data_IF_527775832977
#
_entry.id   IF_527775832977
#
_cell.length_a   1.000
_cell.length_b   1.000
_cell.length_c   1.000
_cell.angle_alpha   90.00
_cell.angle_beta   90.00
_cell.angle_gamma   90.00
#
_symmetry.space_group_name_H-M   'P 1'
#
loop_
_entity.id
_entity.type
_entity.pdbx_description
1 polymer ?
#
# COMPACT_ATOMS: atom_id res chain seq x y z
N UNK A 1 -16.42 -11.83 31.57
CA UNK A 1 -15.20 -11.38 30.73
C UNK A 1 -14.37 -11.58 31.12
N UNK A 2 -13.73 -12.19 30.00
CA UNK A 2 -12.28 -12.69 29.50
C UNK A 2 -11.15 -12.16 29.43
N UNK A 3 -10.33 -11.26 30.27
CA UNK A 3 -9.71 -9.89 29.38
C UNK A 3 -8.60 -10.40 28.36
N UNK A 4 -8.91 -9.99 27.21
CA UNK A 4 -8.16 -10.16 26.01
C UNK A 4 -7.04 -9.37 26.44
N UNK A 5 -5.52 -10.50 26.31
CA UNK A 5 -4.25 -10.15 26.71
C UNK A 5 -3.84 -8.78 25.35
N UNK A 6 -3.45 -7.80 26.09
CA UNK A 6 -3.27 -6.13 26.03
C UNK A 6 -1.61 -6.98 25.93
N UNK A 7 -1.24 -6.53 24.01
CA UNK A 7 0.35 -7.02 23.76
C UNK A 7 1.02 -5.88 23.74
N UNK A 8 0.41 -4.14 24.11
CA UNK A 8 1.29 -3.45 23.94
C UNK A 8 0.98 -2.82 25.72
N UNK A 9 2.21 -2.78 26.02
CA UNK A 9 2.73 -2.42 27.85
C UNK A 9 2.28 -1.37 28.05
N UNK A 10 1.50 -1.03 28.41
CA UNK A 10 0.57 1.18 29.12
C UNK A 10 2.34 0.85 29.95
N UNK A 11 2.13 0.99 31.12
CA UNK A 11 3.36 1.31 31.66
C UNK A 11 4.43 1.71 31.45
N UNK A 12 4.83 2.08 30.39
CA UNK A 12 6.03 2.16 29.67
C UNK A 12 5.91 3.10 28.55
N UNK A 13 5.25 3.26 27.48
CA UNK A 13 4.71 4.11 26.72
C UNK A 13 4.90 5.62 26.82
N UNK A 14 4.10 5.73 27.97
CA UNK A 14 3.55 7.45 28.26
C UNK A 14 4.88 8.06 29.21
N UNK A 15 6.23 7.43 29.52
CA UNK A 15 7.45 7.64 30.28
C UNK A 15 8.48 7.37 29.00
N UNK A 16 8.20 6.76 28.21
CA UNK A 16 9.38 6.59 27.04
C UNK A 16 10.33 8.15 26.63
N UNK A 17 11.07 7.98 27.25
CA UNK A 17 12.38 9.66 26.69
C UNK A 17 13.41 8.61 26.12
N UNK A 18 12.79 8.80 25.01
CA UNK A 18 13.92 8.33 23.51
C UNK A 18 14.69 9.19 23.82
N UNK A 19 16.21 8.13 23.46
CA UNK A 19 17.13 9.34 23.29
C UNK A 19 17.69 8.95 21.90
N UNK A 20 18.18 10.30 21.15
CA UNK A 20 18.66 10.61 19.93
C UNK A 20 19.75 9.20 19.36
N UNK A 21 19.75 8.56 17.95
CA UNK A 21 18.68 9.34 17.07
C UNK A 21 17.26 8.54 17.42
N UNK A 22 16.27 9.49 17.21
CA UNK A 22 15.14 8.57 17.46
C UNK A 22 14.19 8.39 15.80
N UNK A 23 14.35 6.99 15.44
CA UNK A 23 14.00 6.32 14.57
C UNK A 23 11.83 6.10 14.58
N UNK A 24 11.56 6.27 13.62
CA UNK A 24 10.49 5.63 12.99
C UNK A 24 10.19 5.32 12.11
N UNK A 25 9.26 4.26 11.64
CA UNK A 25 8.84 3.42 9.90
C UNK A 25 7.45 4.11 9.40
N UNK A 26 7.54 5.04 8.26
CA UNK A 26 6.12 4.96 7.76
C UNK A 26 5.48 4.26 6.72
N UNK A 27 4.58 3.62 6.46
CA UNK A 27 4.44 2.69 5.68
C UNK A 27 2.68 3.30 5.19
N UNK A 28 2.20 2.71 4.16
CA UNK A 28 0.99 3.21 4.07
C UNK A 28 0.38 1.97 2.95
N UNK A 29 -0.84 2.12 2.71
CA UNK A 29 -1.75 1.27 1.67
C UNK A 29 -1.10 0.05 1.13
N UNK A 30 -0.89 -1.01 2.51
CA UNK A 30 -0.60 -1.98 2.46
C UNK A 30 -1.59 -3.21 1.80
N UNK A 31 -2.62 -2.95 1.66
CA UNK A 31 -4.12 -3.74 1.00
C UNK A 31 -4.06 -5.64 1.37
N UNK A 32 -4.07 -5.67 2.88
CA UNK A 32 -4.25 -6.93 3.53
C UNK A 32 -5.43 -7.52 3.00
N UNK A 33 -5.07 -8.59 2.25
CA UNK A 33 -6.30 -9.31 1.68
C UNK A 33 -6.75 -9.09 0.47
N UNK A 34 -5.75 -8.61 -0.34
CA UNK A 34 -5.97 -7.76 -1.66
C UNK A 34 -5.37 -9.32 -2.36
N UNK A 35 -6.28 -10.07 -2.89
CA UNK A 35 -6.16 -10.81 -3.79
C UNK A 35 -5.93 -10.53 -5.46
N UNK A 36 -5.36 -9.83 -5.75
CA UNK A 36 -4.88 -9.50 -7.04
C UNK A 36 -5.39 -10.27 -8.45
N UNK A 37 -6.44 -10.00 -9.00
CA UNK A 37 -6.88 -11.05 -9.88
C UNK A 37 -7.58 -12.32 -9.37
N UNK A 38 -8.12 -12.40 -8.36
CA UNK A 38 -8.57 -13.46 -7.94
C UNK A 38 -7.62 -14.68 -7.76
N UNK A 39 -6.24 -14.32 -7.34
CA UNK A 39 -4.82 -14.97 -7.03
C UNK A 39 -4.72 -15.15 -5.76
N UNK A 40 -5.00 -15.91 -4.84
CA UNK A 40 -4.70 -16.21 -3.38
C UNK A 40 -3.19 -16.51 -2.93
N UNK A 41 -2.30 -16.74 -3.98
CA UNK A 41 -0.93 -16.62 -3.85
C UNK A 41 -0.52 -15.06 -3.56
N UNK A 42 -1.53 -13.68 -4.32
CA UNK A 42 -1.16 -12.56 -4.75
C UNK A 42 -1.81 -11.65 -3.04
N UNK A 43 -2.34 -12.43 -2.64
CA UNK A 43 -2.62 -12.25 -1.60
C UNK A 43 -1.78 -12.28 -0.36
N UNK A 44 -1.11 -13.55 -0.42
CA UNK A 44 0.18 -13.92 0.43
C UNK A 44 1.43 -12.88 0.36
N UNK A 45 1.59 -12.34 -0.97
CA UNK A 45 2.90 -11.36 -1.13
C UNK A 45 1.99 -10.13 -0.23
N UNK A 46 1.14 -9.69 -0.18
CA UNK A 46 0.86 -8.34 0.46
C UNK A 46 0.78 -8.56 2.05
N UNK A 47 0.91 -9.89 2.56
CA UNK A 47 1.19 -10.13 4.01
C UNK A 47 2.74 -10.35 4.12
N UNK A 48 3.86 -10.94 2.97
CA UNK A 48 4.79 -11.05 2.82
C UNK A 48 5.91 -9.62 2.96
N UNK A 49 5.02 -8.62 2.34
CA UNK A 49 5.50 -7.33 2.28
C UNK A 49 5.09 -6.43 3.93
N UNK A 50 4.14 -6.85 4.16
CA UNK A 50 3.88 -6.51 5.99
C UNK A 50 5.17 -7.30 6.70
N UNK A 51 4.66 -8.29 6.79
CA UNK A 51 6.09 -9.00 7.54
C UNK A 51 7.85 -8.41 7.22
N UNK A 52 7.95 -8.19 6.36
CA UNK A 52 9.08 -7.50 5.86
C UNK A 52 9.06 -5.96 6.47
N UNK A 53 8.28 -5.33 6.26
CA UNK A 53 8.54 -4.44 7.02
C UNK A 53 8.36 -3.90 8.61
N UNK A 54 7.77 -4.87 9.54
CA UNK A 54 7.40 -5.46 10.38
C UNK A 54 9.19 -5.63 11.08
N UNK A 55 9.91 -6.35 9.94
CA UNK A 55 11.35 -6.94 9.77
C UNK A 55 12.29 -5.75 9.99
N UNK A 56 11.82 -4.71 9.24
CA UNK A 56 12.37 -3.41 9.13
C UNK A 56 12.54 -2.37 10.22
N UNK A 57 11.40 -2.83 10.70
CA UNK A 57 11.38 -2.08 11.94
C UNK A 57 11.59 -2.82 13.27
N UNK A 58 12.10 -4.01 13.42
CA UNK A 58 12.99 -4.84 14.21
C UNK A 58 14.87 -4.22 13.89
N UNK A 59 15.39 -4.61 12.95
CA UNK A 59 16.32 -4.10 12.18
C UNK A 59 16.77 -2.76 12.65
N UNK A 60 15.97 -1.97 11.94
CA UNK A 60 16.13 -0.21 12.05
C UNK A 60 16.21 -0.38 13.78
N UNK A 61 15.84 -0.61 14.45
CA UNK A 61 15.21 -0.34 16.20
C UNK A 61 14.64 0.67 16.04
N UNK A 62 13.33 0.71 15.66
CA UNK A 62 12.53 1.72 15.49
C UNK A 62 11.67 1.90 16.52
N UNK A 63 11.32 3.33 16.70
CA UNK A 63 10.20 3.51 18.07
C UNK A 63 9.18 3.38 18.36
N UNK A 64 8.69 3.64 16.84
CA UNK A 64 7.02 2.69 16.51
C UNK A 64 6.85 3.37 15.02
N UNK A 65 6.43 2.42 14.70
CA UNK A 65 6.00 2.18 13.19
C UNK A 65 4.05 2.94 12.89
N UNK A 66 4.69 3.94 11.83
CA UNK A 66 3.05 4.37 11.44
C UNK A 66 2.81 4.19 10.35
N UNK A 67 1.12 3.90 9.87
CA UNK A 67 0.33 3.44 9.20
C UNK A 67 -0.65 4.29 8.36
N UNK A 68 -0.31 4.66 7.37
CA UNK A 68 -1.19 5.92 6.95
C UNK A 68 -2.30 5.86 6.38
N UNK A 69 -3.04 4.99 6.84
CA UNK A 69 -4.15 4.00 6.17
C UNK A 69 -4.17 3.00 5.46
N UNK A 70 -5.21 2.66 4.99
CA UNK A 70 -5.73 1.44 3.77
C UNK A 70 -4.83 0.15 3.99
N UNK A 71 -4.83 -0.29 5.11
CA UNK A 71 -4.02 -1.63 6.02
C UNK A 71 -5.03 -2.66 5.26
N UNK A 72 -5.94 -2.77 4.98
CA UNK A 72 -6.67 -4.01 4.51
C UNK A 72 -7.37 -3.17 3.19
N UNK A 73 -7.82 -4.17 2.14
CA UNK A 73 -8.31 -3.90 0.51
C UNK A 73 -9.81 -3.93 0.77
N UNK A 74 -10.16 -4.53 1.85
CA UNK A 74 -11.50 -5.44 1.78
C UNK A 74 -11.98 -6.03 3.10
N UNK A 75 -13.29 -5.95 3.48
CA UNK A 75 -13.55 -6.81 4.76
C UNK A 75 -14.11 -8.32 4.36
N UNK A 76 -14.11 -8.62 2.85
CA UNK A 76 -14.28 -10.05 2.04
C UNK A 76 -12.77 -10.25 2.70
N UNK A 77 -12.35 -10.55 3.64
CA UNK A 77 -10.80 -11.61 3.84
C UNK A 77 -11.17 -13.13 4.16
N UNK A 78 -10.62 -14.16 3.62
CA UNK A 78 -10.21 -15.45 4.26
C UNK A 78 -9.91 -15.63 5.72
N UNK A 79 -10.68 -16.58 6.42
CA UNK A 79 -10.20 -16.42 8.08
C UNK A 79 -9.03 -17.26 8.19
N UNK A 80 -8.12 -17.96 6.88
CA UNK A 80 -6.91 -18.56 6.92
C UNK A 80 -6.04 -17.07 6.99
N UNK A 81 -6.17 -16.31 6.28
CA UNK A 81 -5.20 -14.99 5.98
C UNK A 81 -5.62 -14.23 7.12
N UNK A 82 -6.21 -13.96 7.57
CA UNK A 82 -6.69 -12.86 8.75
C UNK A 82 -5.98 -13.48 10.31
N UNK A 83 -6.04 -14.92 10.55
CA UNK A 83 -5.72 -15.39 11.33
C UNK A 83 -3.86 -15.63 11.45
N UNK A 84 -3.26 -15.67 9.88
CA UNK A 84 -2.34 -15.22 9.80
C UNK A 84 -1.86 -14.08 10.01
N UNK A 85 -2.20 -13.11 9.60
CA UNK A 85 -2.47 -11.96 10.11
C UNK A 85 -2.02 -11.40 11.45
N UNK A 86 -2.92 -11.81 12.14
CA UNK A 86 -3.17 -11.61 13.48
C UNK A 86 -2.15 -12.33 14.15
N UNK A 87 -1.48 -13.68 13.82
CA UNK A 87 -0.12 -14.31 14.10
C UNK A 87 0.99 -13.47 14.04
N UNK A 88 1.14 -13.08 12.84
CA UNK A 88 2.73 -12.15 12.56
C UNK A 88 2.27 -11.11 13.82
N UNK A 89 1.12 -10.31 13.77
CA UNK A 89 1.40 -9.13 14.50
C UNK A 89 1.16 -9.51 15.96
N UNK A 90 0.97 -10.73 16.80
CA UNK A 90 1.09 -11.21 17.87
C UNK A 90 2.31 -11.35 18.37
N UNK A 91 3.31 -12.14 16.93
CA UNK A 91 4.54 -12.66 17.10
C UNK A 91 5.39 -11.53 17.16
N UNK A 92 5.18 -10.34 16.08
CA UNK A 92 5.95 -9.16 16.12
C UNK A 92 5.89 -8.36 17.63
N UNK A 93 4.77 -8.44 17.91
CA UNK A 93 4.77 -7.78 19.64
C UNK A 93 5.79 -8.54 20.42
N UNK A 94 5.11 -10.24 20.56
CA UNK A 94 5.81 -10.48 21.43
C UNK A 94 7.57 -10.61 21.73
N UNK A 95 7.92 -10.45 19.81
CA UNK A 95 9.58 -10.56 19.96
C UNK A 95 9.91 -9.01 20.45
N UNK A 96 8.93 -8.33 20.49
CA UNK A 96 9.64 -6.85 20.67
C UNK A 96 9.25 -6.52 22.06
N UNK A 97 8.47 -7.10 22.96
CA UNK A 97 8.37 -6.85 24.17
C UNK A 97 7.34 -6.52 24.04
N UNK A 98 6.13 -5.93 23.14
CA UNK A 98 5.56 -4.67 22.96
C UNK A 98 6.24 -3.40 22.89
N UNK A 99 7.14 -2.91 22.77
CA UNK A 99 8.01 -1.84 22.69
C UNK A 99 7.80 -0.93 21.39
N UNK A 100 7.82 -1.45 20.47
CA UNK A 100 7.64 -1.28 18.83
C UNK A 100 6.23 -0.69 18.68
N UNK A 101 5.38 0.00 19.23
CA UNK A 101 4.06 0.13 18.93
C UNK A 101 3.56 0.24 17.06
N UNK A 102 2.53 -0.06 16.80
CA UNK A 102 2.10 -0.03 15.56
C UNK A 102 0.97 1.16 15.90
N UNK A 103 1.06 2.27 14.88
CA UNK A 103 -0.08 3.06 15.22
C UNK A 103 -0.88 3.26 13.47
N UNK A 104 -2.00 3.15 13.56
CA UNK A 104 -2.37 2.87 12.32
C UNK A 104 -3.78 4.45 12.84
N UNK A 105 -4.41 5.02 11.43
CA UNK A 105 -5.37 4.96 10.92
C UNK A 105 -6.50 4.57 9.70
N UNK A 106 -7.33 4.61 9.94
CA UNK A 106 -8.48 4.29 8.83
C UNK A 106 -7.82 4.80 7.36
N UNK A 107 -7.57 4.33 6.53
CA UNK A 107 -7.93 4.60 5.09
C UNK A 107 -9.75 4.41 4.25
N UNK A 108 -9.22 4.91 3.06
CA UNK A 108 -10.73 4.28 2.61
C UNK A 108 -11.25 3.33 2.36
N UNK A 109 -10.11 2.43 1.96
CA UNK A 109 -10.66 1.07 2.41
C UNK A 109 -11.10 0.60 3.08
N UNK A 110 -10.52 0.44 4.35
CA UNK A 110 -10.58 0.28 5.58
C UNK A 110 -12.01 0.57 5.88
N UNK A 111 -12.64 1.45 5.51
CA UNK A 111 -14.19 1.94 6.18
C UNK A 111 -15.54 1.35 4.91
N UNK A 112 -14.89 0.49 4.29
CA UNK A 112 -15.83 -0.19 2.95
C UNK A 112 -17.25 -0.56 3.74
N UNK A 113 -18.17 0.23 3.33
CA UNK A 113 -19.16 -0.26 3.97
C UNK A 113 -20.56 -1.09 2.83
N UNK A 114 -19.47 -1.83 2.56
CA UNK A 114 -20.03 -2.83 1.30
C UNK A 114 -19.28 -4.27 1.60
N UNK A 115 -19.94 -5.17 1.12
CA UNK A 115 -19.56 -6.86 1.04
C UNK A 115 -20.03 -6.98 0.54
N UNK A 116 -19.64 -8.11 -0.81
CA UNK A 116 -19.97 -8.71 -1.70
C UNK A 116 -21.60 -7.68 -2.22
N UNK A 117 -21.03 -6.85 -2.41
CA UNK A 117 -22.70 -5.95 -3.42
C UNK A 117 -23.57 -5.51 -2.09
N UNK A 118 -23.54 -5.38 -1.49
CA UNK A 118 -24.22 -5.31 -0.46
C UNK A 118 -23.95 -4.20 0.59
N UNK A 119 -24.61 -3.54 0.66
CA UNK A 119 -24.13 -2.54 2.43
C UNK A 119 -24.44 -3.26 3.66
N UNK A 120 -23.34 -3.13 4.43
CA UNK A 120 -23.70 -3.60 5.67
C UNK A 120 -24.14 -1.96 6.71
N UNK A 121 -24.86 -2.45 7.49
CA UNK A 121 -25.70 -1.42 7.98
C UNK A 121 -24.75 -0.74 9.34
N UNK A 122 -23.61 -1.95 9.87
CA UNK A 122 -22.83 -1.18 10.92
C UNK A 122 -21.36 -1.18 9.90
N UNK A 123 -20.56 -0.15 10.44
CA UNK A 123 -19.01 0.06 10.06
C UNK A 123 -18.29 -1.50 10.13
N UNK A 124 -17.50 -1.64 9.86
CA UNK A 124 -16.62 -2.98 9.65
C UNK A 124 -15.50 -2.52 9.69
N UNK A 125 -14.46 -2.44 10.39
CA UNK A 125 -12.93 -2.39 9.98
C UNK A 125 -12.29 -3.47 10.74
N UNK A 126 -11.12 -3.73 10.12
CA UNK A 126 -10.41 -4.51 10.43
C UNK A 126 -9.24 -3.93 11.89
N UNK A 127 -8.93 -3.11 11.04
CA UNK A 127 -8.25 -1.91 12.32
C UNK A 127 -8.84 -1.69 13.35
N UNK A 128 -9.89 -1.60 13.47
CA UNK A 128 -11.08 -2.02 15.06
C UNK A 128 -10.81 -2.82 15.84
N UNK A 129 -11.06 -4.31 15.09
CA UNK A 129 -10.30 -5.76 15.33
C UNK A 129 -9.48 -5.80 16.02
N UNK A 130 -8.34 -5.49 15.10
CA UNK A 130 -7.08 -5.34 15.31
C UNK A 130 -6.29 -4.54 16.99
N UNK A 131 -7.39 -3.13 16.67
CA UNK A 131 -7.00 -2.77 18.05
C UNK A 131 -7.54 -2.86 19.45
N UNK A 132 -8.78 -3.62 19.01
CA UNK A 132 -9.58 -4.41 20.28
C UNK A 132 -8.54 -5.07 20.97
N UNK A 133 -8.03 -6.22 20.17
CA UNK A 133 -6.92 -7.07 20.33
C UNK A 133 -5.62 -6.59 21.05
N UNK A 134 -6.05 -5.19 20.91
CA UNK A 134 -4.27 -4.96 21.46
C UNK A 134 -2.95 -5.03 20.57
N UNK A 135 -3.30 -4.72 19.26
CA UNK A 135 -1.99 -5.66 18.40
C UNK A 135 -1.41 -4.14 17.64
N UNK A 136 -2.35 -3.26 17.53
CA UNK A 136 -2.34 -1.75 17.19
C UNK A 136 -2.70 -0.95 17.96
N UNK A 137 -2.26 0.44 17.93
CA UNK A 137 -2.95 1.55 18.35
C UNK A 137 -3.73 2.41 17.20
N UNK A 138 -4.95 2.39 17.37
CA UNK A 138 -5.61 2.96 16.08
C UNK A 138 -6.19 4.66 16.59
N UNK A 139 -5.37 5.55 15.73
CA UNK A 139 -6.06 6.84 16.05
C UNK A 139 -7.19 7.40 15.53
N UNK A 140 -8.35 8.07 16.06
CA UNK A 140 -9.21 8.48 15.48
C UNK A 140 -9.62 9.73 16.47
N UNK A 141 -9.82 10.81 15.44
CA UNK A 141 -10.12 11.93 16.59
C UNK A 141 -11.48 12.39 16.61
N UNK A 142 -11.79 12.97 17.67
CA UNK A 142 -13.22 12.88 18.34
C UNK A 142 -14.27 13.81 17.01
N UNK A 143 -14.73 14.32 16.58
CA UNK A 143 -15.14 15.46 16.21
C UNK A 143 -17.05 15.90 16.76
N UNK A 144 -16.69 16.97 17.56
CA UNK A 144 -17.42 17.91 18.23
C UNK A 144 -18.49 18.35 17.79
N UNK A 145 -18.24 18.38 16.45
CA UNK A 145 -19.41 19.66 15.35
C UNK A 145 -18.71 19.69 14.72
N UNK A 146 -19.85 20.40 13.62
CA UNK A 146 -19.23 20.58 12.38
C UNK A 146 -18.40 21.93 12.07
N UNK A 147 -17.41 22.30 12.96
CA UNK A 147 -16.67 22.98 13.01
C UNK A 147 -15.48 23.28 13.62
N UNK A 148 -15.29 21.56 14.61
CA UNK A 148 -14.64 21.78 15.41
C UNK A 148 -14.11 19.75 15.89
N UNK A 149 -12.44 19.75 16.29
CA UNK A 149 -12.09 18.69 15.76
C UNK A 149 -11.42 18.36 17.36
N UNK A 150 -11.17 17.55 18.55
CA UNK A 150 -10.67 17.12 18.96
C UNK A 150 -9.90 15.87 18.94
N UNK A 151 -8.27 16.05 19.51
CA UNK A 151 -7.29 15.07 19.52
C UNK A 151 -7.20 14.89 21.15
N UNK A 152 -8.21 13.74 21.22
CA UNK A 152 -8.04 13.35 23.01
C UNK A 152 -6.80 11.91 23.02
N UNK A 153 -6.15 12.68 24.16
CA UNK A 153 -4.87 11.76 24.35
C UNK A 153 -5.61 10.04 24.28
N UNK A 154 -4.68 9.25 23.84
CA UNK A 154 -5.15 7.81 23.27
C UNK A 154 -5.05 7.33 25.13
N UNK A 155 -6.46 6.70 25.17
CA UNK A 155 -6.99 5.93 26.30
C UNK A 155 -6.48 4.62 25.92
N UNK A 156 -5.45 3.72 26.93
CA UNK A 156 -5.07 1.83 26.56
C UNK A 156 -6.19 1.73 27.14
N UNK A 157 -7.23 1.75 28.12
CA UNK A 157 -8.30 1.42 28.70
C UNK A 157 -9.41 0.94 27.85
N UNK A 158 -9.86 2.46 27.37
CA UNK A 158 -11.17 2.09 25.91
C UNK A 158 -10.77 1.84 25.01
N UNK A 159 -9.57 1.76 24.73
CA UNK A 159 -9.12 2.21 23.15
C UNK A 159 -9.08 3.11 22.14
N UNK A 160 -9.52 4.22 22.72
CA UNK A 160 -9.86 5.42 21.78
C UNK A 160 -9.11 6.66 22.12
N UNK A 161 -8.68 7.07 20.94
CA UNK A 161 -8.34 9.11 20.94
C UNK A 161 -7.52 9.24 19.92
N UNK A 162 -7.61 10.12 19.66
CA UNK A 162 -6.98 10.75 18.29
C UNK A 162 -5.29 11.74 18.33
N UNK A 163 -4.38 11.08 19.40
CA UNK A 163 -3.44 11.13 19.93
C UNK A 163 -2.76 11.15 20.96
N UNK A 164 -1.50 10.66 20.02
CA UNK A 164 -0.48 9.47 21.51
C UNK A 164 0.87 10.90 21.39
N UNK A 165 1.53 10.25 23.05
CA UNK A 165 3.05 11.37 22.72
C UNK A 165 3.59 10.23 23.37
N UNK A 166 5.25 10.39 23.00
CA UNK A 166 6.14 9.62 23.14
C UNK A 166 7.33 10.39 23.51
N UNK A 167 7.48 11.36 25.17
CA UNK A 167 8.28 12.04 25.13
C UNK A 167 8.12 13.86 24.47
N UNK A 168 8.53 14.36 23.43
CA UNK A 168 8.80 15.59 22.64
C UNK A 168 7.83 15.18 21.46
N UNK A 169 7.52 13.72 21.40
CA UNK A 169 6.57 13.74 19.83
C UNK A 169 5.29 13.45 19.92
N UNK A 170 4.50 14.16 19.23
CA UNK A 170 2.89 13.86 19.26
C UNK A 170 2.39 13.09 18.36
N UNK A 171 1.98 12.18 17.82
CA UNK A 171 1.60 11.53 16.64
C UNK A 171 -0.06 11.53 16.66
N UNK A 172 -0.93 12.42 16.14
CA UNK A 172 -2.09 13.17 15.61
C UNK A 172 -2.86 11.67 14.19
N UNK A 173 -4.14 11.58 14.47
CA UNK A 173 -4.89 10.72 13.46
C UNK A 173 -6.10 11.18 13.39
N UNK A 174 -6.71 10.98 12.06
CA UNK A 174 -8.27 10.88 12.27
C UNK A 174 -8.74 10.04 10.92
N UNK A 175 -9.23 9.00 10.92
CA UNK A 175 -9.62 8.50 10.52
C UNK A 175 -9.91 8.83 8.70
N UNK A 176 -10.33 8.13 7.80
CA UNK A 176 -10.41 9.32 6.38
C UNK A 176 -11.72 9.92 6.31
N UNK A 177 -11.65 10.87 5.65
CA UNK A 177 -13.03 11.62 5.29
C UNK A 177 -13.14 11.72 4.24
N UNK A 178 -12.91 11.92 3.39
CA UNK A 178 -12.49 12.12 1.78
C UNK A 178 -11.42 12.63 0.81
N UNK A 179 -11.47 12.30 -0.68
CA UNK A 179 -10.23 12.98 -1.45
C UNK A 179 -9.75 14.11 -0.90
N UNK A 180 -10.61 14.74 -0.99
CA UNK A 180 -10.09 16.45 -0.93
C UNK A 180 -10.86 16.62 0.63
N UNK A 181 -10.30 16.58 1.55
CA UNK A 181 -11.58 17.04 2.57
C UNK A 181 -11.08 18.31 2.93
N UNK A 182 -10.78 19.65 3.00
CA UNK A 182 -10.33 20.61 2.84
C UNK A 182 -10.87 21.07 4.32
N UNK A 183 -12.08 20.89 4.40
CA UNK A 183 -12.94 21.52 5.47
C UNK A 183 -12.45 21.10 6.56
N UNK A 184 -12.21 19.73 6.65
CA UNK A 184 -11.59 19.08 7.49
C UNK A 184 -10.28 18.84 8.03
N UNK A 185 -9.12 19.51 7.24
CA UNK A 185 -8.25 19.74 7.12
C UNK A 185 -8.07 21.38 8.26
N UNK A 186 -9.07 22.37 7.86
CA UNK A 186 -9.10 23.26 8.04
C UNK A 186 -8.98 23.36 10.07
N UNK A 187 -10.07 22.09 10.23
CA UNK A 187 -10.46 21.64 11.46
C UNK A 187 -9.31 21.34 12.46
N UNK A 188 -8.49 20.54 11.58
CA UNK A 188 -7.21 19.92 12.30
C UNK A 188 -6.24 21.00 12.72
N UNK A 189 -6.16 22.19 11.61
CA UNK A 189 -4.99 23.16 11.77
C UNK A 189 -5.58 23.96 12.61
N UNK A 190 -6.84 24.27 13.23
CA UNK A 190 -7.04 24.69 14.68
C UNK A 190 -7.07 24.08 15.59
N UNK A 191 -7.28 22.88 15.61
CA UNK A 191 -7.35 21.93 16.92
C UNK A 191 -5.72 21.71 17.58
N UNK A 192 -4.94 21.54 16.34
CA UNK A 192 -3.59 21.34 16.75
C UNK A 192 -2.34 22.33 16.89
N UNK A 193 -1.67 22.71 18.43
CA UNK A 193 -0.53 23.61 18.43
C UNK A 193 0.59 22.88 18.33
N UNK A 194 1.44 24.23 17.86
CA UNK A 194 2.75 23.66 18.16
C UNK A 194 3.08 24.53 19.58
N UNK A 195 4.05 23.54 20.27
CA UNK A 195 4.66 23.66 21.47
C UNK A 195 6.18 23.56 21.29
N UNK A 196 7.08 24.65 22.09
CA UNK A 196 8.34 24.89 21.53
C UNK A 196 9.00 23.59 22.47
N UNK A 197 9.88 22.84 21.33
CA UNK A 197 10.50 21.48 21.43
C UNK A 197 9.42 20.23 21.40
N UNK A 198 8.33 20.42 20.68
CA UNK A 198 7.56 19.41 20.18
C UNK A 198 7.92 19.02 18.80
N UNK A 199 7.73 18.07 18.63
CA UNK A 199 7.95 17.06 17.07
C UNK A 199 6.63 16.52 16.53
N UNK A 200 5.91 17.06 15.98
CA UNK A 200 4.30 16.96 15.65
C UNK A 200 4.18 16.19 14.29
N UNK A 201 3.78 15.22 14.25
CA UNK A 201 3.60 14.09 13.21
C UNK A 201 2.36 14.05 13.18
N UNK A 202 1.74 13.85 11.77
CA UNK A 202 -0.02 14.29 11.53
C UNK A 202 0.12 12.89 10.53
N UNK A 203 -0.86 12.31 10.71
CA UNK A 203 -1.37 11.03 9.96
C UNK A 203 -2.58 11.22 8.99
N UNK A 204 -2.38 11.22 8.00
CA UNK A 204 -4.17 11.50 6.86
C UNK A 204 -3.54 10.93 5.88
N UNK A 205 -4.89 10.55 5.20
CA UNK A 205 -5.58 9.44 4.42
C UNK A 205 -5.96 10.03 2.94
N UNK A 206 -5.03 11.24 2.22
CA UNK A 206 -5.21 11.59 1.21
C UNK A 206 -3.95 12.09 0.49
N UNK A 207 -4.51 12.26 -0.91
CA UNK A 207 -3.40 12.08 -1.96
C UNK A 207 -3.07 14.35 -2.20
N UNK A 208 -2.13 14.31 -2.18
CA UNK A 208 -1.76 15.56 -3.07
C UNK A 208 -2.01 16.11 -4.62
N UNK A 209 -2.80 16.90 -5.39
CA UNK A 209 -2.80 17.11 -6.30
C UNK A 209 -1.99 17.31 -7.32
N UNK A 210 -1.89 16.67 -8.31
CA UNK A 210 -0.89 16.43 -9.05
C UNK A 210 0.47 15.64 -9.01
N UNK A 211 0.14 14.89 -7.61
CA UNK A 211 1.22 13.55 -8.20
C UNK A 211 0.90 12.50 -8.23
N UNK A 212 -0.19 12.42 -8.78
CA UNK A 212 -1.15 11.16 -9.66
C UNK A 212 -1.96 11.36 -10.29
N UNK A 213 -1.74 10.59 -12.13
CA UNK A 213 -2.58 11.58 -13.25
C UNK A 213 -3.84 11.27 -13.14
N UNK A 214 -4.63 11.98 -13.12
CA UNK A 214 -5.75 11.66 -13.19
C UNK A 214 -6.88 11.22 -11.88
N UNK A 215 -5.91 11.43 -11.01
CA UNK A 215 -6.38 10.85 -9.29
C UNK A 215 -7.03 12.38 -8.32
N UNK A 216 -7.83 12.43 -7.94
CA UNK A 216 -8.01 14.31 -7.23
C UNK A 216 -7.51 13.93 -5.63
N UNK A 217 -6.75 14.83 -5.78
CA UNK A 217 -6.23 14.95 -4.55
C UNK A 217 -6.34 16.55 -4.44
N UNK A 218 -5.81 16.90 -2.68
CA UNK A 218 -5.59 18.15 -2.25
C UNK A 218 -4.94 19.03 -2.82
N UNK A 219 -5.11 20.60 -2.84
CA UNK A 219 -4.30 21.29 -3.70
C UNK A 219 -3.04 22.22 -2.65
N UNK A 220 -1.88 22.14 -2.36
CA UNK A 220 -1.26 22.25 -1.91
C UNK A 220 -0.84 23.44 -1.01
N UNK A 221 -1.91 24.47 -1.82
CA UNK A 221 -1.97 25.90 -0.72
C UNK A 221 -3.17 25.68 0.05
N UNK A 222 -3.92 24.60 0.06
CA UNK A 222 -5.34 24.71 1.02
C UNK A 222 -4.21 23.67 2.64
N UNK A 223 -3.28 23.01 2.49
CA UNK A 223 -2.16 22.24 3.45
C UNK A 223 -1.10 23.23 3.84
N UNK A 224 -0.35 24.02 2.98
CA UNK A 224 0.73 24.80 3.77
C UNK A 224 0.49 25.51 5.07
N UNK A 225 -0.88 25.70 6.15
CA UNK A 225 -0.87 26.12 6.87
C UNK A 225 -0.79 25.26 7.74
N UNK A 226 -0.70 23.96 7.95
CA UNK A 226 0.02 22.98 8.89
C UNK A 226 1.16 23.03 8.99
N UNK A 227 2.07 23.47 8.05
CA UNK A 227 3.97 23.16 8.10
C UNK A 227 3.91 23.88 8.75
N UNK A 228 3.06 25.26 9.52
CA UNK A 228 3.92 26.06 10.96
C UNK A 228 3.76 25.06 12.44
N UNK A 229 2.94 24.19 12.17
CA UNK A 229 1.88 23.37 13.33
C UNK A 229 2.71 21.44 12.97
N UNK A 230 3.05 20.98 12.23
CA UNK A 230 3.33 19.42 11.57
C UNK A 230 4.43 19.58 11.34
N UNK A 231 5.61 19.27 11.87
CA UNK A 231 6.60 18.60 11.13
C UNK A 231 7.31 17.45 10.65
N UNK A 232 6.25 16.67 10.19
CA UNK A 232 5.79 15.39 9.70
C UNK A 232 4.45 15.28 9.12
N UNK A 233 4.10 15.29 7.80
CA UNK A 233 2.90 14.64 7.39
C UNK A 233 3.01 13.38 7.13
N UNK A 234 2.45 12.34 7.22
CA UNK A 234 2.52 11.10 6.82
C UNK A 234 1.44 11.00 6.09
N UNK A 235 1.05 11.14 4.96
CA UNK A 235 0.44 10.98 3.72
C UNK A 235 -0.05 9.09 3.62
N UNK A 236 -1.08 8.78 3.09
CA UNK A 236 -1.57 7.54 2.25
C UNK A 236 -2.16 7.82 1.01
N UNK A 237 -2.69 7.13 0.63
CA UNK A 237 -3.81 7.06 -0.16
C UNK A 237 -3.36 6.42 -1.50
N UNK A 238 -2.37 7.27 -2.20
CA UNK A 238 -1.75 7.33 -3.55
C UNK A 238 -0.72 6.38 -3.85
N UNK A 239 -0.89 5.33 -4.66
CA UNK A 239 0.21 4.46 -4.51
C UNK A 239 1.52 4.80 -4.26
N UNK A 240 1.78 5.51 -5.23
CA UNK A 240 2.78 5.93 -5.85
C UNK A 240 3.75 7.26 -4.46
N UNK A 241 5.10 6.54 -4.21
CA UNK A 241 5.77 7.11 -3.48
C UNK A 241 6.38 8.67 -3.74
N UNK A 242 6.52 9.84 -2.60
CA UNK A 242 6.26 11.25 -3.62
C UNK A 242 6.79 12.09 -1.89
N UNK A 243 7.31 12.75 -2.20
CA UNK A 243 7.83 14.11 -1.20
C UNK A 243 7.83 15.20 -1.39
N UNK A 244 7.50 16.31 -0.39
CA UNK A 244 7.18 17.75 -0.76
C UNK A 244 8.23 18.20 0.45
N UNK A 245 8.62 19.34 0.14
CA UNK A 245 8.89 20.65 1.24
C UNK A 245 10.05 19.77 2.22
N UNK A 246 10.21 18.54 2.29
CA UNK A 246 10.39 17.67 3.48
C UNK A 246 9.77 17.57 5.08
N UNK A 247 8.88 18.03 4.76
CA UNK A 247 7.49 17.44 5.54
C UNK A 247 6.44 17.09 5.73
N UNK A 248 5.92 17.08 4.17
CA UNK A 248 4.95 15.56 3.87
C UNK A 248 5.45 14.70 3.04
N UNK A 249 5.57 13.59 3.09
CA UNK A 249 5.70 12.25 3.07
C UNK A 249 4.45 11.29 2.55
N UNK A 250 4.63 10.55 1.28
CA UNK A 250 3.49 9.66 1.22
C UNK A 250 4.50 8.42 0.47
N UNK A 251 4.67 6.85 1.16
CA UNK A 251 5.68 6.21 0.95
C UNK A 251 4.86 5.11 -0.35
N UNK A 252 3.89 5.65 -1.09
CA UNK A 252 3.11 4.72 -1.89
C UNK A 252 2.79 3.19 -1.05
N UNK A 253 2.37 2.61 -2.42
CA UNK A 253 1.80 1.03 -1.44
C UNK A 253 3.06 0.16 -1.31
N UNK A 254 2.74 -0.91 -0.34
CA UNK A 254 3.95 -1.75 -0.30
C UNK A 254 4.10 -2.50 -1.42
N UNK A 255 3.03 -2.92 -1.99
CA UNK A 255 3.15 -3.99 -3.17
C UNK A 255 2.23 -3.48 -4.28
N UNK A 256 2.51 -4.10 -5.36
CA UNK A 256 1.96 -3.88 -6.96
C UNK A 256 0.61 -4.37 -6.46
N UNK A 257 -0.75 -3.01 -6.53
CA UNK A 257 -1.77 -3.32 -6.11
C UNK A 257 -2.98 -3.28 -7.56
N UNK A 258 -2.36 -2.47 -8.11
CA UNK A 258 -2.75 -2.21 -9.50
C UNK A 258 -1.69 -2.43 -10.55
N UNK A 259 -1.83 -3.17 -12.04
CA UNK A 259 -0.96 -2.55 -13.13
C UNK A 259 -0.27 -1.04 -13.18
N UNK A 260 -1.00 -0.43 -12.81
CA UNK A 260 -0.07 1.25 -12.86
C UNK A 260 1.20 1.18 -11.94
N UNK A 261 0.70 0.14 -10.87
CA UNK A 261 1.93 0.92 -9.25
C UNK A 261 3.08 0.46 -10.07
N UNK A 262 3.69 -1.02 -11.35
CA UNK A 262 4.06 -1.26 -11.54
C UNK A 262 5.41 -0.51 -11.83
N UNK A 263 5.08 0.74 -12.04
CA UNK A 263 6.20 2.41 -12.51
C UNK A 263 6.27 3.33 -11.64
N UNK A 264 6.03 2.73 -9.83
CA UNK A 264 6.37 3.47 -9.48
C UNK A 264 7.51 3.25 -8.40
N UNK A 265 7.98 4.46 -8.21
CA UNK A 265 8.92 3.94 -6.58
C UNK A 265 7.76 3.63 -5.67
N UNK A 266 8.72 2.50 -4.52
CA UNK A 266 7.48 2.45 -3.65
C UNK A 266 8.30 2.05 -2.16
N UNK A 267 7.72 1.43 -1.22
CA UNK A 267 8.69 0.83 0.05
C UNK A 267 8.10 1.51 1.07
N UNK A 268 9.09 1.92 1.84
CA UNK A 268 8.71 2.63 3.45
C UNK A 268 9.41 3.68 3.86
N UNK A 269 9.22 4.80 4.39
CA UNK A 269 9.91 5.52 4.53
C UNK A 269 10.51 5.27 6.29
N UNK A 270 12.04 5.58 6.60
CA UNK A 270 12.71 5.70 7.80
C UNK A 270 13.24 7.00 8.32
N UNK A 271 12.25 7.60 9.06
CA UNK A 271 12.43 8.91 9.75
C UNK A 271 13.14 8.63 10.80
N UNK A 272 14.20 9.38 10.60
CA UNK A 272 15.44 9.28 12.18
C UNK A 272 15.65 11.25 12.22
N UNK A 273 15.14 11.88 13.61
CA UNK A 273 15.37 12.39 14.10
C UNK A 273 16.81 12.24 14.76
N UNK A 274 17.56 13.16 15.02
CA UNK A 274 18.76 13.38 15.43
C UNK A 274 18.46 15.24 16.21
N UNK A 275 19.43 14.99 17.17
CA UNK A 275 19.55 16.21 18.20
C UNK A 275 21.47 16.53 18.66
N UNK A 276 21.65 17.79 17.48
CA UNK A 276 22.63 18.36 17.83
C UNK A 276 22.38 19.90 18.52
N UNK A 277 22.93 20.73 17.71
CA UNK A 277 22.23 22.39 18.57
C UNK A 277 20.83 22.07 18.31
N UNK A 278 20.19 21.37 17.02
CA UNK A 278 19.11 21.80 16.62
C UNK A 278 18.34 20.46 15.87
N UNK A 279 17.10 20.15 16.38
CA UNK A 279 16.15 19.28 15.65
C UNK A 279 16.72 19.22 14.07
N UNK A 280 17.03 18.05 13.65
CA UNK A 280 17.22 17.52 12.14
C UNK A 280 16.31 16.16 11.92
N UNK A 281 15.37 16.35 11.20
CA UNK A 281 14.68 15.18 10.39
C UNK A 281 15.37 14.30 9.10
N UNK A 282 15.70 13.62 8.96
CA UNK A 282 16.14 12.81 7.78
C UNK A 282 15.21 11.62 7.35
N UNK A 283 14.86 11.85 6.33
CA UNK A 283 14.21 10.67 5.89
C UNK A 283 14.87 9.86 4.52
N UNK A 284 14.78 8.53 5.11
CA UNK A 284 15.51 7.50 3.45
C UNK A 284 13.95 6.91 3.41
N UNK A 285 14.36 6.42 2.02
CA UNK A 285 13.49 5.33 1.40
C UNK A 285 13.95 3.88 1.58
N UNK A 286 13.44 2.96 1.86
CA UNK A 286 13.67 1.54 2.12
C UNK A 286 12.93 0.54 1.28
N UNK A 287 13.09 0.52 0.42
CA UNK A 287 12.56 -0.55 -0.23
C UNK A 287 12.08 -1.75 0.15
N UNK A 288 10.99 -2.24 0.21
CA UNK A 288 9.88 -3.73 0.36
C UNK A 288 10.41 -4.70 -0.63
N UNK A 289 10.83 -5.61 -0.42
CA UNK A 289 10.80 -6.52 -1.43
C UNK A 289 9.71 -7.19 -1.61
N UNK A 290 9.23 -7.53 -2.87
CA UNK A 290 7.50 -7.51 -3.95
C UNK A 290 8.16 -8.41 -5.21
N UNK A 291 6.46 -9.08 -5.03
CA UNK A 291 7.00 -10.00 -5.99
C UNK A 291 7.54 -9.72 -7.40
N UNK A 292 8.02 -10.04 -8.38
CA UNK A 292 8.85 -9.84 -9.79
C UNK A 292 7.41 -9.73 -10.81
N UNK A 293 7.68 -8.48 -11.14
CA UNK A 293 6.55 -8.27 -12.45
C UNK A 293 7.56 -8.96 -13.54
N UNK A 294 7.22 -9.28 -14.78
CA UNK A 294 7.68 -9.18 -16.45
C UNK A 294 7.23 -8.31 -17.19
N UNK A 295 7.21 -7.64 -17.87
CA UNK A 295 6.27 -6.96 -18.90
C UNK A 295 7.01 -7.23 -20.49
N UNK A 296 6.42 -7.62 -21.05
CA UNK A 296 6.77 -8.39 -22.31
C UNK A 296 5.56 -7.61 -23.50
N UNK A 297 6.05 -7.23 -24.64
CA UNK A 297 5.47 -6.73 -25.82
C UNK A 297 5.44 -7.52 -27.10
N UNK A 298 4.58 -8.36 -27.43
CA UNK A 298 4.97 -9.00 -28.55
C UNK A 298 4.04 -8.39 -29.68
N UNK A 299 4.56 -8.00 -31.03
CA UNK A 299 4.41 -7.67 -32.09
C UNK A 299 3.73 -8.72 -32.88
N UNK A 300 2.47 -9.08 -33.25
CA UNK A 300 2.22 -9.92 -34.80
C UNK A 300 2.47 -9.05 -35.93
N UNK A 301 3.17 -10.28 -36.76
CA UNK A 301 3.42 -9.50 -38.16
C UNK A 301 2.93 -10.17 -39.12
N UNK A 302 2.11 -11.26 -38.67
CA UNK A 302 1.24 -11.77 -39.75
C UNK A 302 0.35 -12.67 -39.15
N UNK A 303 -0.74 -12.68 -40.10
CA UNK A 303 -2.19 -13.35 -39.75
C UNK A 303 -2.03 -14.79 -39.22
N UNK A 304 -3.10 -14.97 -38.20
CA UNK A 304 -3.51 -16.29 -37.64
C UNK A 304 -4.64 -16.66 -38.33
N UNK A 305 -5.05 -17.81 -38.86
CA UNK A 305 -6.35 -18.47 -38.83
C UNK A 305 -6.40 -19.35 -37.84
N UNK A 306 -5.75 -20.12 -36.90
CA UNK A 306 -6.07 -21.08 -36.17
C UNK A 306 -5.05 -20.24 -35.03
N UNK A 307 -5.94 -20.81 -33.23
CA UNK A 307 -5.25 -20.50 -32.13
C UNK A 307 -3.91 -20.89 -31.56
N UNK A 308 -4.12 -22.31 -32.29
CA UNK A 308 -2.83 -22.77 -31.33
C UNK A 308 -1.56 -22.72 -32.30
N UNK A 309 -1.66 -21.92 -33.76
CA UNK A 309 -0.64 -21.03 -33.70
C UNK A 309 0.17 -19.68 -33.72
N UNK A 310 -1.05 -19.61 -32.68
CA UNK A 310 -1.27 -18.09 -32.10
C UNK A 310 -0.23 -18.11 -31.05
N UNK A 311 -0.96 -19.23 -30.55
CA UNK A 311 -0.22 -19.77 -28.72
C UNK A 311 0.71 -20.11 -28.93
N UNK A 312 1.29 -20.92 -30.03
CA UNK A 312 2.32 -21.15 -30.10
C UNK A 312 3.76 -20.51 -30.30
N UNK A 313 3.15 -19.48 -30.86
CA UNK A 313 4.25 -18.01 -31.36
C UNK A 313 4.18 -17.32 -30.24
N UNK A 314 3.47 -16.81 -29.44
CA UNK A 314 3.14 -16.15 -28.54
C UNK A 314 4.11 -17.04 -27.42
N UNK A 315 4.13 -17.98 -27.04
CA UNK A 315 4.54 -18.76 -25.54
C UNK A 315 6.26 -19.23 -26.42
N UNK A 316 6.43 -19.43 -28.09
CA UNK A 316 7.95 -19.35 -28.53
C UNK A 316 8.73 -17.88 -27.82
N UNK A 317 8.17 -17.08 -28.10
CA UNK A 317 8.42 -15.27 -27.80
C UNK A 317 8.78 -15.00 -26.22
N UNK A 318 7.58 -15.70 -25.26
CA UNK A 318 7.66 -15.19 -24.22
C UNK A 318 9.17 -16.66 -23.53
N UNK A 319 9.08 -17.80 -23.85
CA UNK A 319 10.06 -18.62 -23.56
C UNK A 319 11.63 -17.68 -23.76
N UNK A 320 11.84 -17.52 -24.52
CA UNK A 320 12.95 -16.64 -25.12
C UNK A 320 13.38 -15.70 -24.70
N UNK A 321 12.09 -14.61 -23.95
CA UNK A 321 12.63 -13.06 -23.08
C UNK A 321 12.39 -13.37 -21.51
N UNK A 322 11.87 -14.79 -21.13
CA UNK A 322 11.77 -14.87 -19.90
C UNK A 322 12.80 -15.99 -19.40
N UNK A 323 13.29 -16.49 -20.47
CA UNK A 323 15.12 -17.40 -20.55
C UNK A 323 15.73 -16.36 -19.70
N UNK A 324 15.85 -15.32 -20.85
CA UNK A 324 17.11 -14.42 -20.63
C UNK A 324 16.99 -13.46 -19.69
N UNK A 325 16.06 -13.09 -19.47
CA UNK A 325 15.69 -12.30 -18.24
C UNK A 325 15.96 -13.32 -16.62
N UNK A 326 15.63 -14.41 -16.77
CA UNK A 326 15.79 -15.40 -15.34
C UNK A 326 17.62 -15.38 -15.65
N UNK A 327 18.25 -15.86 -16.46
CA UNK A 327 19.51 -15.84 -17.15
C UNK A 327 20.42 -15.11 -16.29
N UNK A 328 20.03 -13.58 -16.84
CA UNK A 328 20.73 -12.15 -16.50
C UNK A 328 20.58 -12.42 -14.94
N UNK A 329 19.83 -12.86 -14.19
CA UNK A 329 19.46 -12.06 -13.30
C UNK A 329 19.91 -13.89 -11.63
N UNK A 330 20.38 -14.61 -12.51
CA UNK A 330 20.99 -16.21 -12.19
C UNK A 330 22.39 -16.24 -10.73
N UNK A 331 21.45 -15.21 -9.30
CA UNK A 331 21.81 -14.97 -8.19
C UNK A 331 21.05 -15.16 -7.29
N UNK A 332 19.45 -15.52 -7.64
CA UNK A 332 18.31 -16.04 -6.38
C UNK A 332 17.68 -17.39 -6.12
N UNK A 333 18.04 -17.51 -4.44
CA UNK A 333 17.31 -18.36 -4.05
C UNK A 333 15.92 -18.45 -3.33
N UNK A 334 15.29 -17.32 -3.77
CA UNK A 334 13.91 -17.37 -3.60
C UNK A 334 13.02 -17.50 -4.97
N UNK A 335 11.96 -18.78 -4.48
CA UNK A 335 11.65 -19.91 -5.83
C UNK A 335 10.02 -19.20 -5.96
N UNK A 336 9.67 -18.18 -5.85
CA UNK A 336 8.71 -17.34 -5.87
C UNK A 336 8.03 -17.09 -7.93
N UNK A 337 7.17 -17.63 -8.57
CA UNK A 337 6.44 -17.36 -9.50
C UNK A 337 6.22 -15.81 -9.62
N UNK A 338 6.69 -15.74 -10.83
CA UNK A 338 6.93 -13.98 -11.69
C UNK A 338 5.23 -13.89 -12.10
N UNK A 339 4.94 -12.23 -12.15
CA UNK A 339 3.45 -11.96 -12.55
C UNK A 339 3.94 -11.53 -14.26
N UNK A 340 3.46 -12.10 -15.02
CA UNK A 340 3.36 -11.40 -16.02
C UNK A 340 2.22 -10.14 -16.55
N UNK A 341 2.82 -9.44 -17.36
CA UNK A 341 2.18 -8.75 -18.20
C UNK A 341 2.29 -8.41 -19.56
N UNK A 342 1.51 -9.12 -20.46
CA UNK A 342 1.92 -8.88 -21.52
C UNK A 342 0.99 -8.03 -22.66
N UNK A 343 1.51 -7.64 -23.12
CA UNK A 343 0.98 -6.44 -24.73
C UNK A 343 1.30 -7.25 -25.59
N UNK A 344 0.10 -7.74 -26.35
CA UNK A 344 0.04 -8.37 -28.02
C UNK A 344 -0.52 -6.87 -28.78
N UNK A 345 0.35 -6.63 -30.11
CA UNK A 345 -0.08 -5.48 -30.64
C UNK A 345 0.58 -5.63 -32.51
N UNK A 346 -0.24 -5.32 -33.04
CA UNK A 346 0.12 -5.20 -34.61
C UNK A 346 -1.00 -6.11 -35.52
N UNK A 347 -0.66 -6.98 -36.04
CA UNK A 347 -2.15 -7.43 -37.10
C UNK A 347 -2.83 -8.09 -36.24
N UNK A 348 -4.10 -7.36 -36.39
CA UNK A 348 -5.50 -8.31 -35.95
C UNK A 348 -5.68 -9.81 -35.86
N UNK A 349 -5.50 -10.93 -35.60
CA UNK A 349 -5.83 -12.40 -35.91
C UNK A 349 -7.25 -12.08 -36.64
N UNK A 350 -7.59 -13.17 -37.48
CA UNK A 350 -9.14 -13.30 -38.43
C UNK A 350 -9.93 -13.72 -37.55
N UNK A 351 -11.31 -13.04 -37.03
CA UNK A 351 -11.99 -14.02 -36.83
C UNK A 351 -12.14 -15.37 -36.62
N UNK A 352 -11.86 -16.12 -37.44
CA UNK A 352 -11.72 -17.74 -37.28
C UNK A 352 -11.26 -18.08 -36.64
N UNK A 353 -10.23 -17.51 -36.10
CA UNK A 353 -9.37 -17.87 -35.11
C UNK A 353 -9.80 -18.51 -33.53
N UNK A 354 -10.90 -17.88 -33.63
CA UNK A 354 -11.77 -17.73 -32.35
C UNK A 354 -10.21 -18.06 -31.11
N UNK A 355 -9.31 -17.46 -31.04
CA UNK A 355 -8.31 -17.50 -29.78
C UNK A 355 -9.20 -16.66 -28.51
N UNK A 356 -9.24 -17.26 -27.65
CA UNK A 356 -9.65 -16.65 -25.91
C UNK A 356 -8.56 -16.35 -24.89
N UNK A 357 -8.77 -14.90 -24.47
CA UNK A 357 -7.50 -14.07 -23.46
C UNK A 357 -7.44 -14.80 -22.16
N UNK A 358 -8.94 -15.43 -21.96
CA UNK A 358 -8.63 -16.88 -20.98
C UNK A 358 -7.63 -17.67 -21.24
N UNK A 359 -8.28 -18.58 -22.36
CA UNK A 359 -7.18 -19.73 -22.85
C UNK A 359 -5.54 -19.29 -22.43
N UNK A 360 -5.63 -18.52 -23.73
CA UNK A 360 -3.80 -18.31 -23.76
C UNK A 360 -3.72 -17.82 -22.27
N UNK A 361 -4.28 -17.14 -21.36
CA UNK A 361 -3.69 -16.88 -20.00
C UNK A 361 -3.14 -18.07 -19.44
N UNK A 362 -4.72 -19.09 -19.28
CA UNK A 362 -4.31 -20.44 -18.46
C UNK A 362 -2.91 -21.02 -19.25
N UNK A 363 -3.01 -21.32 -20.54
CA UNK A 363 -1.64 -22.08 -21.25
C UNK A 363 -0.41 -21.29 -20.51
N UNK A 364 -0.37 -20.07 -20.31
CA UNK A 364 0.57 -19.56 -20.12
C UNK A 364 1.49 -19.84 -19.11
N UNK A 365 0.16 -20.01 -18.11
CA UNK A 365 0.39 -20.03 -16.56
C UNK A 365 0.96 -21.64 -16.16
N UNK A 366 0.17 -22.43 -16.93
CA UNK A 366 0.87 -24.12 -17.36
C UNK A 366 2.03 -24.07 -17.67
N UNK A 367 2.44 -23.32 -18.44
CA UNK A 367 3.64 -23.99 -19.56
C UNK A 367 4.62 -22.84 -19.10
N UNK A 368 4.79 -21.82 -18.43
CA UNK A 368 5.76 -21.15 -18.24
C UNK A 368 5.45 -20.69 -16.54
N UNK A 369 7.00 -20.50 -15.83
CA UNK A 369 7.23 -20.62 -14.51
C UNK A 369 6.29 -18.99 -13.49
N UNK A 370 5.13 -18.67 -14.62
CA UNK A 370 4.65 -17.58 -14.05
C UNK A 370 3.21 -17.77 -12.79
N UNK A 371 2.90 -16.65 -12.32
CA UNK A 371 1.75 -16.93 -11.08
C UNK A 371 0.89 -16.61 -11.82
N UNK A 372 0.43 -15.44 -12.58
CA UNK A 372 -0.28 -15.04 -13.18
C UNK A 372 -0.28 -14.53 -14.65
N UNK A 373 -0.89 -14.04 -15.71
CA UNK A 373 -0.54 -12.99 -17.13
C UNK A 373 -2.15 -12.62 -17.37
N UNK A 374 -1.82 -11.39 -17.32
CA UNK A 374 -2.14 -10.16 -17.77
C UNK A 374 -2.12 -9.62 -19.33
N UNK A 375 -3.13 -9.96 -20.15
CA UNK A 375 -3.27 -9.59 -21.64
C UNK A 375 -3.64 -8.59 -22.26
N UNK A 376 -3.23 -7.71 -22.44
CA UNK A 376 -3.41 -6.33 -23.27
C UNK A 376 -3.47 -6.39 -24.69
N UNK A 377 -4.71 -6.14 -25.33
CA UNK A 377 -4.43 -6.34 -27.07
C UNK A 377 -4.67 -4.96 -27.53
N UNK A 378 -3.70 -4.78 -28.52
CA UNK A 378 -3.51 -3.40 -28.91
C UNK A 378 -3.22 -3.82 -30.55
N UNK A 379 -4.56 -4.49 -31.47
CA UNK A 379 -4.29 -3.66 -32.73
C UNK A 379 -4.73 -2.83 -33.30
N UNK A 380 -3.85 -2.85 -34.74
CA UNK A 380 -4.26 -1.75 -35.92
C UNK A 380 -5.43 -1.58 -36.28
N UNK A 381 -6.79 -0.96 -35.95
CA UNK A 381 -7.61 -1.05 -37.28
C UNK A 381 -7.13 -0.83 -38.77
N UNK A 382 -6.11 -0.12 -39.48
CA UNK A 382 -5.59 -0.01 -40.46
C UNK A 382 -4.92 -0.68 -41.18
N UNK A 383 -4.02 -1.48 -40.54
CA UNK A 383 -3.67 -2.74 -41.41
C UNK A 383 -4.46 -3.94 -42.47
N UNK A 384 -5.61 -3.95 -41.60
CA UNK A 384 -6.69 -4.93 -42.15
C UNK A 384 -7.32 -4.51 -43.01
N UNK A 385 -7.53 -3.11 -44.05
CA UNK A 385 -7.83 -3.13 -45.41
C UNK A 385 -6.44 -3.33 -46.53
N UNK A 386 -4.87 -3.00 -46.26
CA UNK A 386 -4.03 -2.90 -46.94
C UNK A 386 -3.82 -4.43 -47.08
N UNK A 387 -3.78 -5.31 -46.58
CA UNK A 387 -4.34 -6.49 -47.08
C UNK A 387 -4.78 -7.41 -47.86
N UNK A 388 -6.04 -7.03 -47.40
CA UNK A 388 -7.29 -7.18 -48.15
C UNK A 388 -6.91 -7.12 -49.81
N UNK A 389 -6.29 -5.56 -49.96
CA UNK A 389 -5.88 -5.54 -51.01
C UNK A 389 -5.09 -6.06 -51.82
N UNK A 390 -3.63 -6.48 -51.40
CA UNK A 390 -2.68 -7.49 -51.62
C UNK A 390 -3.35 -8.32 -52.04
N UNK A 391 -4.26 -9.17 -51.40
CA UNK A 391 -4.65 -10.62 -51.63
C UNK A 391 -5.66 -10.44 -53.25
N UNK A 392 -5.95 -9.51 -53.83
CA UNK A 392 -6.92 -9.76 -54.77
C UNK A 392 -5.98 -8.88 -55.92
N UNK A 393 -5.11 -8.29 -56.15
CA UNK A 393 -3.75 -8.56 -57.38
C UNK A 393 -2.88 -9.57 -57.14
#
# INVERSE_FOLDING_TARGET
MTQIPSYIKINGIHDMKFEYPIRFLHASDIHLGCAQYQNEERADDFISAFKSILYVGITKRVKFILLGGDVFTSIDILPEKLIKIIQILQKFNNSTGGRIPIIAIEGNHDLRKYSRGLRVSRRQSWLELLNILGLIILLDAEEKSDVSIRFNPYDFETRKGGCIRFGQIKIYGTKYTGQTPIEHINKINNAIKKKNGSFNILLQHFGILGQMKNVPGVPYDKIQTLKKKIDYLALGHFHKQYRIENWIFNPGSSEVACSADLFFNRGVFLGELRKNKERRLIVRNITIPTRKSFWETIELNRYYTKKEGLYSFVLKQLKHSLLHELDKENKFHDSKKIMLYLSIKGIKPDKKTKYSKKELRKIICERLSVIDARIYLKFNKERYNSMKIAKFL
#
